data_IF_747708499290
#
_entry.id   IF_747708499290
#
_cell.length_a   1.000
_cell.length_b   1.000
_cell.length_c   1.000
_cell.angle_alpha   90.00
_cell.angle_beta   90.00
_cell.angle_gamma   90.00
#
_symmetry.space_group_name_H-M   'P 1'
#
loop_
_entity.id
_entity.type
_entity.pdbx_description
1 polymer ?
#
# COMPACT_ATOMS: atom_id res chain seq x y z
N UNK A 1 23.07 3.61 6.27
CA UNK A 1 21.72 3.86 6.07
C UNK A 1 21.15 3.71 7.88
N UNK A 2 19.68 4.70 7.76
CA UNK A 2 19.17 4.87 9.36
C UNK A 2 17.60 4.22 8.62
N UNK A 3 16.95 3.88 9.86
CA UNK A 3 15.95 3.79 9.82
C UNK A 3 14.82 5.31 10.67
N UNK A 4 13.82 5.91 9.78
CA UNK A 4 13.71 7.24 10.70
C UNK A 4 12.90 7.14 10.89
N UNK A 5 12.38 7.98 12.40
CA UNK A 5 11.79 8.35 13.60
C UNK A 5 10.44 9.08 13.13
N UNK A 6 9.37 8.96 14.05
CA UNK A 6 8.13 9.99 13.94
C UNK A 6 8.63 11.20 14.19
N UNK A 7 9.00 11.78 14.66
CA UNK A 7 9.42 13.07 14.20
C UNK A 7 9.86 13.77 13.07
N UNK A 8 10.73 12.75 12.25
CA UNK A 8 11.79 13.37 10.79
C UNK A 8 10.66 12.79 9.69
N UNK A 9 9.68 11.90 10.18
CA UNK A 9 8.51 11.48 9.72
C UNK A 9 7.15 12.58 9.16
N UNK A 10 7.22 13.14 10.46
CA UNK A 10 6.34 14.53 10.73
C UNK A 10 6.93 15.42 9.52
N UNK A 11 8.09 15.45 10.38
CA UNK A 11 9.27 17.13 9.28
C UNK A 11 8.59 16.92 8.02
N UNK A 12 8.87 15.86 7.47
CA UNK A 12 8.86 15.33 5.72
C UNK A 12 7.47 15.46 5.31
N UNK A 13 6.62 15.12 5.98
CA UNK A 13 5.19 14.95 5.54
C UNK A 13 4.64 16.61 5.50
N UNK A 14 5.28 17.46 6.58
CA UNK A 14 4.96 18.95 6.88
C UNK A 14 5.34 19.90 5.74
N UNK A 15 7.19 19.20 5.52
CA UNK A 15 7.94 20.65 4.55
C UNK A 15 7.71 20.16 3.10
N UNK A 16 7.60 18.36 2.83
CA UNK A 16 8.07 18.15 1.83
C UNK A 16 6.36 17.43 1.39
N UNK A 17 5.70 17.27 1.55
CA UNK A 17 3.99 16.60 1.64
C UNK A 17 4.24 15.20 1.13
N UNK A 18 5.53 14.60 1.87
CA UNK A 18 5.91 13.15 1.35
C UNK A 18 5.28 12.50 1.77
N UNK A 19 3.86 12.36 2.75
CA UNK A 19 2.65 11.93 2.62
C UNK A 19 1.21 12.95 2.84
N UNK A 20 0.43 12.38 2.06
CA UNK A 20 -1.21 13.44 2.12
C UNK A 20 -2.33 12.32 1.62
N UNK A 21 -3.17 12.98 2.43
CA UNK A 21 -3.37 13.26 3.66
C UNK A 21 -2.64 12.64 4.84
N UNK A 22 -2.17 13.18 5.83
CA UNK A 22 -1.37 13.04 6.84
C UNK A 22 -2.18 13.30 8.06
N UNK A 23 -1.70 11.62 8.90
CA UNK A 23 -2.31 11.56 10.11
C UNK A 23 -1.02 12.01 11.03
N UNK A 24 -0.80 12.92 11.67
CA UNK A 24 0.34 13.11 12.74
C UNK A 24 0.62 12.41 14.15
N UNK A 25 -0.58 12.02 14.48
CA UNK A 25 -0.63 11.08 15.32
C UNK A 25 -1.34 9.30 15.05
N UNK A 26 -1.24 8.16 15.95
CA UNK A 26 -2.01 7.33 15.66
C UNK A 26 -3.38 7.36 16.00
N UNK A 27 -4.05 7.26 15.29
CA UNK A 27 -5.67 7.27 15.19
C UNK A 27 -6.22 5.73 15.68
N UNK A 28 -7.06 6.25 16.48
CA UNK A 28 -7.49 4.85 17.57
C UNK A 28 -9.22 4.96 17.84
N UNK A 29 -9.83 4.12 18.82
CA UNK A 29 -11.16 4.09 18.83
C UNK A 29 -12.05 3.62 18.24
N UNK A 30 -12.42 2.25 17.47
CA UNK A 30 -13.11 1.52 17.18
C UNK A 30 -12.83 1.39 15.86
N UNK A 31 -11.37 1.91 15.11
CA UNK A 31 -11.34 1.59 13.84
C UNK A 31 -9.55 0.85 13.87
N UNK A 32 -9.44 0.18 12.84
CA UNK A 32 -7.93 -0.72 12.88
C UNK A 32 -6.91 0.67 13.00
N UNK A 33 -6.41 1.06 13.62
CA UNK A 33 -5.41 2.48 14.19
C UNK A 33 -4.67 2.42 12.77
N UNK A 34 -4.49 3.91 12.46
CA UNK A 34 -3.47 4.31 11.69
C UNK A 34 -2.59 5.89 11.71
N UNK A 35 -2.22 6.21 10.92
CA UNK A 35 -0.92 7.63 11.32
C UNK A 35 0.41 7.21 11.93
N UNK A 36 1.05 8.22 12.08
CA UNK A 36 2.34 8.36 12.70
C UNK A 36 2.41 7.03 13.98
N UNK A 37 3.45 6.46 13.91
CA UNK A 37 4.31 5.54 14.71
C UNK A 37 5.80 5.50 14.69
N UNK A 38 6.13 5.55 16.21
CA UNK A 38 7.85 6.01 16.50
C UNK A 38 8.74 5.37 15.23
N UNK A 39 8.41 4.79 14.20
CA UNK A 39 9.64 4.50 13.41
C UNK A 39 8.85 4.25 11.85
N UNK A 40 8.02 4.55 11.57
CA UNK A 40 6.60 4.38 10.47
C UNK A 40 5.55 5.23 10.53
N UNK A 41 4.67 4.75 9.38
CA UNK A 41 3.65 5.56 9.09
C UNK A 41 2.23 4.39 8.63
N UNK A 42 1.54 4.01 9.44
CA UNK A 42 0.40 3.36 9.40
C UNK A 42 -0.97 3.88 8.34
N UNK A 43 -0.18 3.41 7.25
CA UNK A 43 -1.23 3.70 5.84
C UNK A 43 -2.77 3.28 6.10
N UNK A 44 -3.58 3.67 5.51
CA UNK A 44 -5.23 3.12 5.20
C UNK A 44 -5.26 2.75 3.92
N UNK A 45 -5.61 1.46 4.06
CA UNK A 45 -6.79 1.12 2.74
C UNK A 45 -7.74 1.97 2.17
N UNK A 46 -7.89 2.39 1.01
CA UNK A 46 -9.03 3.18 0.45
C UNK A 46 -11.03 2.52 0.32
N UNK A 47 -11.16 2.63 -0.11
CA UNK A 47 -12.92 2.30 -0.43
C UNK A 47 -13.16 2.05 -1.70
N UNK A 48 -12.03 1.71 -2.74
CA UNK A 48 -12.22 1.34 -3.84
C UNK A 48 -11.44 -0.27 -3.70
N UNK A 49 -11.79 -1.01 -4.33
CA UNK A 49 -11.13 -2.43 -4.26
C UNK A 49 -11.63 -3.68 -5.62
N UNK A 50 -10.60 -3.97 -6.44
CA UNK A 50 -10.96 -5.24 -7.43
C UNK A 50 -10.79 -6.59 -7.11
N UNK A 51 -11.86 -7.05 -6.66
CA UNK A 51 -11.58 -8.67 -6.42
C UNK A 51 -11.70 -9.51 -6.94
N UNK A 52 -10.49 -10.31 -6.87
CA UNK A 52 -10.06 -11.27 -8.02
C UNK A 52 -11.22 -12.62 -8.07
N UNK A 53 -11.74 -13.16 -9.02
CA UNK A 53 -12.58 -14.28 -9.73
C UNK A 53 -12.14 -14.81 -10.17
N UNK A 54 -11.98 -16.10 -10.28
CA UNK A 54 -11.26 -17.59 -11.82
C UNK A 54 -12.82 -17.66 -12.21
N UNK A 55 -13.56 -16.82 -12.91
CA UNK A 55 -14.99 -17.46 -13.10
C UNK A 55 -14.23 -17.22 -14.60
N UNK A 56 -13.66 -16.10 -15.48
CA UNK A 56 -12.81 -15.88 -16.48
C UNK A 56 -11.67 -16.32 -17.41
N UNK A 57 -10.91 -17.29 -16.03
CA UNK A 57 -9.27 -17.08 -16.28
C UNK A 57 -9.09 -18.26 -15.88
N UNK A 58 -8.36 -19.43 -16.16
CA UNK A 58 -7.83 -20.15 -15.92
C UNK A 58 -6.11 -20.60 -15.18
N UNK A 59 -5.45 -19.39 -15.57
CA UNK A 59 -3.99 -19.10 -15.50
C UNK A 59 -4.05 -18.22 -14.98
N UNK A 60 -3.36 -17.88 -13.94
CA UNK A 60 -2.75 -16.30 -13.81
C UNK A 60 -1.51 -16.12 -14.45
N UNK A 61 -1.18 -15.21 -15.45
CA UNK A 61 -0.03 -15.17 -16.39
C UNK A 61 -0.11 -13.30 -16.35
N UNK A 62 1.21 -13.12 -15.05
CA UNK A 62 1.16 -11.46 -15.67
C UNK A 62 1.76 -11.03 -16.63
N UNK A 63 2.07 -11.56 -17.65
CA UNK A 63 2.25 -10.95 -18.72
C UNK A 63 1.39 -11.01 -19.88
N UNK A 64 0.25 -11.73 -19.56
CA UNK A 64 -0.84 -11.37 -20.45
C UNK A 64 -2.38 -11.59 -19.17
N UNK A 65 -2.31 -10.96 -18.52
CA UNK A 65 -2.81 -10.34 -17.68
C UNK A 65 -4.64 -10.19 -18.01
N UNK A 66 -5.46 -11.20 -17.47
CA UNK A 66 -6.78 -10.31 -17.86
C UNK A 66 -7.59 -9.80 -17.14
N UNK A 67 -7.83 -8.78 -17.33
CA UNK A 67 -9.10 -7.81 -16.25
C UNK A 67 -10.18 -8.08 -16.02
N UNK A 68 -10.52 -9.31 -16.71
CA UNK A 68 -11.98 -9.69 -16.50
C UNK A 68 -12.21 -10.50 -15.24
N UNK A 69 -10.03 -10.98 -15.06
CA UNK A 69 -10.65 -11.34 -13.61
C UNK A 69 -10.34 -11.14 -12.33
N UNK A 70 -11.21 -9.38 -12.52
CA UNK A 70 -11.79 -8.64 -11.22
C UNK A 70 -12.80 -8.20 -11.42
N UNK A 71 -13.76 -8.12 -10.22
CA UNK A 71 -15.10 -7.36 -9.88
C UNK A 71 -14.63 -6.33 -9.32
N UNK A 72 -14.76 -5.09 -9.60
CA UNK A 72 -14.88 -4.15 -8.85
C UNK A 72 -15.95 -3.72 -7.98
N UNK A 73 -15.66 -3.47 -6.60
CA UNK A 73 -16.18 -2.85 -5.30
C UNK A 73 -15.72 -1.91 -5.07
N UNK A 74 -16.97 -1.04 -4.49
CA UNK A 74 -16.69 0.34 -3.53
C UNK A 74 -17.34 0.42 -2.37
N UNK A 75 -17.12 0.30 -1.43
CA UNK A 75 -17.94 0.35 -0.43
C UNK A 75 -17.32 0.51 1.37
N UNK A 76 -17.37 0.77 2.24
CA UNK A 76 -16.83 0.42 3.77
C UNK A 76 -16.05 -0.63 4.25
N UNK A 77 -16.73 -2.51 3.48
CA UNK A 77 -16.08 -3.16 3.86
C UNK A 77 -16.67 -4.35 2.77
N UNK A 78 -14.97 -4.34 2.11
CA UNK A 78 -14.55 -5.45 1.24
C UNK A 78 -14.41 -6.92 2.17
N UNK A 79 -15.73 -7.59 0.87
CA UNK A 79 -15.39 -9.05 1.59
C UNK A 79 -14.51 -9.59 0.18
N UNK A 80 -13.19 -9.73 0.89
CA UNK A 80 -12.17 -11.27 0.22
C UNK A 80 -12.82 -12.65 0.26
N UNK A 81 -12.84 -13.21 -0.93
CA UNK A 81 -13.10 -14.16 -0.83
C UNK A 81 -12.11 -15.60 -0.26
N UNK A 82 -12.36 -16.71 0.38
CA UNK A 82 -11.41 -17.71 1.10
C UNK A 82 -10.35 -18.17 -0.57
N UNK A 83 -9.05 -18.25 0.28
CA UNK A 83 -8.10 -18.22 -0.58
C UNK A 83 -7.42 -17.44 -1.85
N UNK A 84 -7.83 -16.27 -2.00
CA UNK A 84 -8.43 -14.89 -2.54
C UNK A 84 -7.19 -13.93 -2.89
N UNK A 85 -7.99 -13.11 -3.18
CA UNK A 85 -7.00 -11.84 -3.31
C UNK A 85 -7.42 -10.62 -3.45
N UNK A 86 -7.46 -9.68 -2.85
CA UNK A 86 -7.86 -8.22 -3.45
C UNK A 86 -7.33 -6.67 -3.87
N UNK A 87 -6.84 -6.24 -4.83
CA UNK A 87 -6.25 -5.45 -4.96
C UNK A 87 -7.05 -4.28 -4.58
N UNK A 88 -7.03 -3.07 -3.77
CA UNK A 88 -7.26 -2.16 -3.33
C UNK A 88 -6.18 -0.80 -3.90
N UNK A 89 -5.95 0.29 -3.55
CA UNK A 89 -5.18 1.61 -3.31
C UNK A 89 -5.04 2.11 -1.95
N UNK A 90 -3.95 2.60 -1.32
CA UNK A 90 -3.63 3.76 -0.59
C UNK A 90 -4.66 5.22 -0.67
N UNK A 91 -4.85 5.36 0.55
CA UNK A 91 -5.90 6.66 1.03
C UNK A 91 -4.73 7.71 1.10
N UNK A 92 -3.58 7.50 1.25
CA UNK A 92 -2.54 8.21 1.02
C UNK A 92 -1.26 8.09 0.11
N UNK A 93 -1.61 9.54 -0.71
CA UNK A 93 -0.20 9.47 -1.48
C UNK A 93 0.95 10.24 -1.10
N UNK A 94 1.86 9.48 -1.99
CA UNK A 94 3.64 9.50 -1.09
C UNK A 94 3.68 10.37 -2.15
N UNK A 95 5.36 10.69 -1.87
CA UNK A 95 6.60 11.82 -2.88
C UNK A 95 7.62 11.32 -1.97
N UNK A 96 8.24 10.42 -2.47
CA UNK A 96 9.37 9.29 -1.89
C UNK A 96 10.65 10.31 -2.05
N UNK A 97 11.37 10.70 -1.33
CA UNK A 97 12.77 11.96 -1.73
C UNK A 97 13.56 10.80 -2.44
N UNK A 98 14.69 11.52 -3.12
CA UNK A 98 15.54 10.38 -4.03
C UNK A 98 16.88 10.43 -3.20
N UNK A 99 16.89 10.35 -1.61
CA UNK A 99 17.94 9.37 -0.81
C UNK A 99 17.31 8.77 0.30
N UNK A 100 15.82 8.34 -0.13
CA UNK A 100 15.15 7.27 0.69
C UNK A 100 14.37 6.37 0.00
N UNK A 101 14.33 4.95 1.01
CA UNK A 101 13.60 3.81 0.06
C UNK A 101 12.70 3.50 1.41
N UNK A 102 11.69 3.08 0.96
CA UNK A 102 10.69 2.67 2.34
C UNK A 102 10.75 0.84 2.20
N UNK A 103 9.97 0.31 2.87
CA UNK A 103 9.72 -1.12 2.86
C UNK A 103 8.20 -0.94 3.79
N UNK A 104 6.89 -1.06 3.26
CA UNK A 104 5.44 -1.60 3.23
C UNK A 104 5.48 -3.38 4.01
N UNK A 105 5.03 -3.35 5.69
CA UNK A 105 4.81 -4.03 6.41
C UNK A 105 3.06 -4.82 6.47
N UNK A 106 2.14 -5.76 5.90
CA UNK A 106 0.91 -6.15 6.56
C UNK A 106 0.99 -5.50 8.18
N UNK A 107 -0.33 -4.79 8.24
CA UNK A 107 -0.56 -4.76 9.67
C UNK A 107 -0.42 -5.94 10.29
N UNK A 108 0.00 -5.91 11.49
CA UNK A 108 -0.07 -6.75 12.78
C UNK A 108 -1.62 -7.35 13.25
N UNK A 109 -3.17 -7.00 13.23
CA UNK A 109 -4.18 -7.38 13.26
C UNK A 109 -4.54 -7.85 12.12
N UNK A 110 -4.34 -7.61 11.15
CA UNK A 110 -4.45 -8.59 9.75
C UNK A 110 -3.96 -9.72 9.45
N UNK A 111 -2.42 -9.47 9.82
CA UNK A 111 -1.91 -10.65 9.80
C UNK A 111 -2.05 -11.79 10.48
N UNK A 112 -2.58 -11.74 11.99
CA UNK A 112 -3.01 -12.80 12.79
C UNK A 112 -4.27 -13.07 12.16
N UNK A 113 -4.92 -12.73 11.63
CA UNK A 113 -6.26 -12.89 11.05
C UNK A 113 -5.95 -14.31 10.00
N UNK A 114 -4.54 -13.99 9.63
CA UNK A 114 -3.83 -15.45 8.01
C UNK A 114 -3.91 -13.96 6.77
N UNK A 115 -4.25 -12.85 7.07
CA UNK A 115 -4.40 -11.74 5.98
C UNK A 115 -3.14 -11.16 5.55
N UNK A 116 -2.65 -11.42 4.30
CA UNK A 116 -1.51 -11.25 4.00
C UNK A 116 -1.70 -9.82 3.10
N UNK A 117 -0.63 -8.61 3.24
CA UNK A 117 -0.91 -7.02 2.53
C UNK A 117 0.67 -7.25 2.06
N UNK A 118 0.70 -7.72 0.91
CA UNK A 118 2.01 -6.93 0.28
C UNK A 118 1.95 -5.85 -0.54
N UNK A 119 3.21 -5.25 -0.64
CA UNK A 119 3.42 -4.41 -0.75
C UNK A 119 5.32 -4.37 -1.56
N UNK A 120 5.31 -3.86 -2.77
CA UNK A 120 6.97 -3.53 -2.75
C UNK A 120 7.28 -2.34 -2.38
N UNK A 121 8.66 -1.92 -2.55
CA UNK A 121 9.22 -1.08 -2.11
C UNK A 121 9.10 0.37 -2.63
N UNK A 122 8.38 1.49 -2.08
CA UNK A 122 8.44 2.55 -2.89
C UNK A 122 10.04 2.94 -3.16
N UNK A 123 9.84 3.14 -3.72
CA UNK A 123 11.66 3.42 -4.46
C UNK A 123 12.17 5.07 -4.55
N UNK A 124 12.89 5.73 -4.63
CA UNK A 124 14.08 6.91 -4.69
C UNK A 124 12.68 7.46 -5.98
N UNK A 125 12.33 8.70 -5.47
CA UNK A 125 11.72 9.62 -6.23
C UNK A 125 10.32 9.02 -7.03
N UNK A 126 10.03 8.02 -6.12
CA UNK A 126 8.47 7.38 -6.58
C UNK A 126 7.10 7.91 -6.15
N UNK A 127 6.10 8.75 -6.91
CA UNK A 127 4.87 8.94 -6.14
C UNK A 127 3.91 8.90 -6.73
N UNK A 128 2.45 8.62 -5.90
CA UNK A 128 1.81 8.11 -5.70
C UNK A 128 0.86 7.48 -5.43
N UNK A 129 -0.55 6.96 -5.04
CA UNK A 129 -1.26 5.70 -4.44
C UNK A 129 -0.76 4.46 -4.27
N UNK A 130 -0.15 3.91 -3.53
CA UNK A 130 0.50 3.00 -3.40
C UNK A 130 -0.77 1.99 -4.06
N UNK A 131 -0.53 0.83 -4.96
CA UNK A 131 -1.48 -0.52 -5.12
C UNK A 131 -0.83 -1.55 -3.80
N UNK A 132 -2.26 -2.14 -3.38
CA UNK A 132 -2.04 -2.86 -1.96
C UNK A 132 -2.54 -4.45 -2.75
N UNK A 133 -1.72 -5.33 -1.90
CA UNK A 133 -2.11 -6.75 -2.64
C UNK A 133 -2.61 -7.71 -1.34
N UNK A 134 -3.62 -7.86 -1.20
CA UNK A 134 -4.61 -7.94 -0.34
C UNK A 134 -4.99 -9.70 -0.47
N UNK A 135 -4.53 -10.58 0.43
CA UNK A 135 -4.47 -12.12 0.36
C UNK A 135 -4.90 -12.52 1.64
N UNK A 136 -6.17 -13.34 1.32
CA UNK A 136 -7.22 -13.94 2.29
C UNK A 136 -6.50 -15.70 1.90
N UNK A 137 -5.48 -15.84 2.90
CA UNK A 137 -5.12 -17.37 2.88
C UNK A 137 -6.22 -18.40 4.31
N UNK A 138 -6.82 -17.58 4.77
CA UNK A 138 -8.12 -18.39 5.45
C UNK A 138 -9.06 -19.12 4.54
N UNK A 139 -9.76 -20.27 4.58
CA UNK A 139 -10.47 -21.07 4.26
C UNK A 139 -12.43 -20.25 4.41
N UNK A 140 -12.18 -18.91 4.93
CA UNK A 140 -13.67 -18.37 5.38
C UNK A 140 -13.23 -16.60 4.66
N UNK A 141 -14.14 -16.23 4.42
CA UNK A 141 -14.15 -14.83 3.57
C UNK A 141 -13.63 -13.86 4.75
N UNK A 142 -12.78 -12.89 3.94
CA UNK A 142 -12.50 -11.87 5.23
C UNK A 142 -12.78 -10.50 4.82
N UNK A 143 -12.88 -9.97 6.06
CA UNK A 143 -13.35 -8.32 6.12
C UNK A 143 -12.20 -7.15 6.16
N UNK A 144 -12.08 -6.41 4.81
CA UNK A 144 -11.31 -5.50 4.50
C UNK A 144 -12.18 -4.32 5.28
N UNK A 145 -11.31 -3.37 6.12
CA UNK A 145 -12.39 -2.07 6.52
C UNK A 145 -11.42 -0.91 5.52
N UNK A 146 -12.52 -0.28 4.59
CA UNK A 146 -12.42 0.94 4.06
C UNK A 146 -12.01 2.09 4.79
N UNK A 147 -10.59 2.94 5.06
CA UNK A 147 -10.08 4.37 5.37
C UNK A 147 -10.19 4.03 6.79
N UNK A 148 -9.11 2.61 7.05
CA UNK A 148 -8.88 2.07 7.92
C UNK A 148 -7.19 1.46 8.32
N UNK A 149 -6.16 1.81 9.09
CA UNK A 149 -4.91 1.01 8.68
C UNK A 149 -4.85 -0.46 8.41
N UNK A 150 -3.93 -0.59 7.47
CA UNK A 150 -4.12 -1.98 6.91
C UNK A 150 -2.34 -2.48 6.91
N UNK A 151 -1.11 -1.29 6.70
CA UNK A 151 -0.28 -1.71 6.36
C UNK A 151 0.63 -0.90 7.51
N UNK A 152 2.07 -0.76 7.75
CA UNK A 152 2.93 -0.17 7.78
C UNK A 152 4.22 0.60 7.06
N UNK A 153 4.15 1.61 6.76
CA UNK A 153 5.31 2.15 5.80
C UNK A 153 6.47 2.67 6.81
N UNK A 154 8.17 1.91 6.45
CA UNK A 154 8.87 2.20 7.40
C UNK A 154 10.00 2.72 6.44
N UNK A 155 10.75 3.78 6.72
CA UNK A 155 11.49 4.60 6.05
C UNK A 155 12.83 4.47 6.46
N UNK A 156 14.04 4.59 5.17
CA UNK A 156 15.28 4.49 5.44
C UNK A 156 15.70 5.74 4.45
N UNK A 157 17.18 6.03 5.21
CA UNK A 157 17.56 7.69 4.61
C UNK A 157 18.83 6.57 4.11
N UNK A 158 19.15 6.68 2.72
CA UNK A 158 20.42 5.94 2.21
C UNK A 158 21.76 6.76 2.80
N UNK A 159 22.97 6.03 2.81
CA UNK A 159 23.76 7.18 3.11
C UNK A 159 24.86 7.60 1.76
N UNK A 160 24.40 7.42 0.43
CA UNK A 160 24.24 7.59 -0.76
C UNK A 160 23.19 8.07 -1.59
N UNK A 161 23.09 8.96 -2.24
CA UNK A 161 22.14 9.25 -3.21
C UNK A 161 22.28 8.50 -4.16
N UNK A 162 21.69 7.43 -4.56
CA UNK A 162 21.55 6.52 -6.08
C UNK A 162 21.12 7.52 -7.44
N UNK A 163 22.20 7.54 -7.95
CA UNK A 163 22.87 7.63 -9.31
C UNK A 163 21.13 7.31 -10.37
N UNK A 164 20.53 6.69 -10.36
CA UNK A 164 19.10 6.30 -11.33
C UNK A 164 18.06 6.12 -10.21
N UNK A 165 16.96 6.86 -10.34
CA UNK A 165 15.71 7.01 -9.41
C UNK A 165 14.54 6.51 -10.17
N UNK A 166 13.59 6.23 -9.43
CA UNK A 166 12.32 5.49 -10.70
C UNK A 166 11.59 6.89 -10.93
N UNK A 167 11.63 8.00 -10.64
CA UNK A 167 11.23 8.64 -11.89
C UNK A 167 12.31 8.80 -12.85
N UNK A 168 13.56 8.69 -12.88
CA UNK A 168 14.45 8.63 -14.01
C UNK A 168 14.65 7.42 -14.89
N UNK A 169 14.25 5.91 -14.34
CA UNK A 169 13.59 5.03 -15.24
C UNK A 169 12.20 5.10 -15.74
N UNK A 170 11.80 6.46 -15.61
CA UNK A 170 10.53 6.18 -16.22
C UNK A 170 9.80 5.01 -15.51
N UNK A 171 9.40 4.92 -14.56
CA UNK A 171 9.01 3.65 -13.65
C UNK A 171 7.62 3.64 -14.17
N UNK A 172 7.12 2.42 -14.37
CA UNK A 172 5.64 2.54 -15.06
C UNK A 172 4.66 2.46 -14.34
N UNK A 173 4.57 2.45 -12.78
CA UNK A 173 3.64 3.10 -12.10
C UNK A 173 4.07 4.15 -11.52
N UNK A 174 4.77 5.23 -11.90
CA UNK A 174 4.91 6.86 -11.52
C UNK A 174 3.70 7.58 -11.52
N UNK A 175 3.48 8.22 -10.34
CA UNK A 175 2.37 9.07 -10.49
C UNK A 175 0.75 8.39 -10.48
N UNK A 176 0.61 7.17 -10.07
CA UNK A 176 -0.22 6.58 -9.97
C UNK A 176 -1.51 7.01 -8.85
N UNK A 177 -2.78 7.09 -9.29
CA UNK A 177 -3.86 7.56 -8.31
C UNK A 177 -5.24 6.63 -8.16
N UNK A 178 -4.71 5.56 -9.35
CA UNK A 178 -6.13 4.21 -9.01
C UNK A 178 -5.43 2.88 -8.85
N UNK A 179 -6.17 1.55 -8.54
CA UNK A 179 -5.72 0.97 -8.74
C UNK A 179 -4.59 0.46 -10.06
N UNK A 180 -3.82 0.05 -9.98
CA UNK A 180 -2.89 -0.14 -11.45
C UNK A 180 -2.92 -1.63 -11.47
N UNK A 181 -3.30 -2.68 -12.46
CA UNK A 181 -3.14 -3.78 -12.92
C UNK A 181 -2.00 -4.15 -13.26
N UNK A 182 -0.91 -4.98 -13.32
CA UNK A 182 0.40 -5.93 -13.82
C UNK A 182 0.91 -5.04 -15.35
N UNK A 183 1.50 -4.27 -15.17
CA UNK A 183 2.04 -3.68 -16.45
C UNK A 183 3.48 -4.70 -16.95
N UNK A 184 3.83 -4.85 -18.27
CA UNK A 184 5.53 -4.95 -18.48
C UNK A 184 6.25 -4.15 -18.72
#
# INVERSE_FOLDING_TARGET
MSIKSDAWITRMARERRMIEPFAESQVRGGVISYGVSSYGYDIRVADEFKIFTNVNTTIVDPKRFDQQSFVDFKGDVCIVPPNSFALARTVEYFRIPRNVLTICLGKSTYARCGIIVNVTPFEPEWEGTATLEISNTPPLPARIYANEGIAQVVFFEADEVCQTSYADKKGKYQAQRDITLPKI
#
